data_IF_224194146388
#
_entry.id   IF_224194146388
#
_cell.length_a   1.000
_cell.length_b   1.000
_cell.length_c   1.000
_cell.angle_alpha   90.00
_cell.angle_beta   90.00
_cell.angle_gamma   90.00
#
_symmetry.space_group_name_H-M   'P 1'
#
loop_
_entity.id
_entity.type
_entity.pdbx_description
1 polymer ?
#
# COMPACT_ATOMS: atom_id res chain seq x y z
N UNK A 1 10.73 37.90 -1.59
CA UNK A 1 10.71 37.22 -2.89
C UNK A 1 9.54 35.99 -3.06
N UNK A 2 9.12 35.06 -2.70
CA UNK A 2 8.15 34.05 -2.48
C UNK A 2 6.71 34.47 -2.78
N UNK A 3 6.64 35.74 -3.29
CA UNK A 3 5.02 35.63 -3.83
C UNK A 3 4.75 35.67 -5.14
N UNK A 4 4.13 34.13 -5.94
CA UNK A 4 3.74 33.66 -7.15
C UNK A 4 3.57 35.11 -7.94
N UNK A 5 3.41 35.33 -9.53
CA UNK A 5 2.74 36.46 -9.77
C UNK A 5 1.26 36.46 -9.81
N UNK A 6 1.10 37.92 -9.52
CA UNK A 6 -0.87 37.90 -9.26
C UNK A 6 -1.19 37.52 -11.10
N UNK A 7 -1.78 36.54 -10.57
CA UNK A 7 -3.09 35.97 -11.77
C UNK A 7 -2.74 34.40 -11.68
N UNK A 8 -2.03 33.47 -11.25
CA UNK A 8 -1.70 32.18 -10.99
C UNK A 8 -2.87 31.63 -10.28
N UNK A 9 -3.38 32.00 -9.65
CA UNK A 9 -4.93 31.45 -8.90
C UNK A 9 -5.91 31.78 -9.69
N UNK A 10 -6.90 31.18 -10.08
CA UNK A 10 -7.81 31.32 -10.39
C UNK A 10 -8.73 30.97 -9.66
N UNK A 11 -9.10 31.82 -8.74
CA UNK A 11 -10.25 31.65 -7.71
C UNK A 11 -12.06 31.05 -8.49
N UNK A 12 -12.11 30.91 -9.68
CA UNK A 12 -13.41 29.88 -10.08
C UNK A 12 -13.84 29.32 -9.53
N UNK A 13 -15.28 29.27 -9.33
CA UNK A 13 -15.84 27.85 -8.70
C UNK A 13 -15.72 26.43 -9.64
N UNK A 14 -15.04 25.64 -9.26
CA UNK A 14 -14.97 24.11 -9.92
C UNK A 14 -13.23 24.02 -10.02
N UNK A 15 -12.26 24.85 -9.53
CA UNK A 15 -10.86 24.51 -9.82
C UNK A 15 -10.42 23.01 -8.91
N UNK A 16 -9.86 22.44 -8.62
CA UNK A 16 -9.30 21.09 -7.93
C UNK A 16 -8.42 21.59 -6.84
N UNK A 17 -8.28 20.50 -5.75
CA UNK A 17 -7.17 20.67 -4.86
C UNK A 17 -5.68 21.22 -5.41
N UNK A 18 -5.52 20.51 -6.64
CA UNK A 18 -3.85 21.43 -6.79
C UNK A 18 -3.55 22.49 -7.40
N UNK A 19 -4.85 23.33 -7.55
CA UNK A 19 -4.78 24.84 -7.64
C UNK A 19 -4.69 25.31 -6.93
N UNK A 20 -4.48 24.75 -5.76
CA UNK A 20 -5.19 26.27 -4.27
C UNK A 20 -4.38 26.38 -3.85
N UNK A 21 -3.87 27.18 -3.08
CA UNK A 21 -2.53 28.25 -2.26
C UNK A 21 -2.30 26.81 -1.14
N UNK A 22 -3.13 26.19 -0.93
CA UNK A 22 -2.83 24.86 0.05
C UNK A 22 -1.95 24.17 -0.39
N UNK A 23 -1.21 24.23 -1.59
CA UNK A 23 -0.43 23.12 -2.18
C UNK A 23 1.00 24.12 -1.69
N UNK A 24 1.03 25.02 -1.50
CA UNK A 24 2.66 25.26 0.07
C UNK A 24 2.66 24.56 0.55
N UNK A 25 3.94 24.09 1.14
CA UNK A 25 4.42 23.51 1.75
C UNK A 25 3.84 24.82 3.04
N UNK A 26 3.78 24.30 4.87
CA UNK A 26 2.60 24.72 5.24
C UNK A 26 4.12 25.94 5.70
N UNK A 27 4.03 27.44 5.13
CA UNK A 27 4.98 28.50 5.46
C UNK A 27 4.63 28.72 6.54
N UNK A 28 5.85 28.47 7.79
CA UNK A 28 6.04 29.11 9.36
C UNK A 28 6.39 30.85 9.44
N UNK A 29 4.75 31.61 9.98
CA UNK A 29 5.07 32.35 9.80
C UNK A 29 5.45 32.95 11.39
N UNK A 30 6.68 33.44 11.41
CA UNK A 30 7.72 33.28 12.59
C UNK A 30 7.03 34.75 13.71
N UNK A 31 6.19 36.06 13.49
CA UNK A 31 5.17 36.49 13.76
C UNK A 31 3.93 35.77 14.39
N UNK A 32 3.15 34.63 13.79
CA UNK A 32 1.80 33.86 14.29
C UNK A 32 2.18 32.86 15.16
N UNK A 33 3.69 32.74 15.79
CA UNK A 33 3.67 31.28 16.37
C UNK A 33 4.29 31.90 17.83
N UNK A 34 3.68 31.21 18.81
CA UNK A 34 4.06 31.45 20.16
C UNK A 34 5.09 30.85 20.19
N UNK A 35 6.19 31.98 20.80
CA UNK A 35 7.68 31.54 20.99
C UNK A 35 7.57 31.71 22.59
N UNK A 36 7.09 31.31 23.46
CA UNK A 36 7.20 31.69 25.19
C UNK A 36 7.30 30.41 24.99
N UNK A 37 7.80 29.95 26.34
CA UNK A 37 8.11 28.35 27.23
C UNK A 37 6.89 27.61 27.10
N UNK A 38 6.87 26.64 26.84
CA UNK A 38 5.58 25.20 26.79
C UNK A 38 6.39 24.77 27.61
N UNK A 39 5.15 24.59 29.10
CA UNK A 39 4.99 23.77 29.85
C UNK A 39 4.38 22.00 29.20
N UNK A 40 4.59 21.05 29.18
CA UNK A 40 4.20 20.24 29.23
C UNK A 40 4.20 19.31 29.81
N UNK A 41 3.01 18.06 30.09
CA UNK A 41 2.88 17.05 30.86
C UNK A 41 4.12 16.81 31.92
N UNK A 42 3.80 16.50 33.04
CA UNK A 42 4.32 16.69 34.17
C UNK A 42 5.30 17.74 34.31
N UNK A 43 4.67 18.56 34.05
CA UNK A 43 5.57 20.45 34.37
C UNK A 43 6.97 20.09 34.00
N UNK A 44 7.32 19.67 33.05
CA UNK A 44 8.18 20.13 32.49
C UNK A 44 8.06 21.10 31.21
N UNK A 45 8.94 22.23 31.67
CA UNK A 45 9.31 23.14 30.73
C UNK A 45 10.46 23.29 29.34
N UNK A 46 9.84 23.58 28.02
CA UNK A 46 10.59 23.43 27.06
C UNK A 46 10.49 24.60 26.85
N UNK A 47 12.31 24.80 27.12
CA UNK A 47 12.47 26.50 27.01
C UNK A 47 13.25 26.65 25.32
N UNK A 48 12.67 27.22 24.87
CA UNK A 48 12.71 28.02 23.84
C UNK A 48 14.15 29.06 23.50
N UNK A 49 14.90 29.09 24.24
CA UNK A 49 15.67 30.20 24.02
C UNK A 49 17.14 30.01 23.67
N UNK A 50 17.18 28.73 22.71
CA UNK A 50 17.99 28.45 21.83
C UNK A 50 18.16 28.84 21.10
N UNK A 51 19.65 29.43 20.44
CA UNK A 51 20.47 29.66 18.93
C UNK A 51 20.06 28.71 18.09
N UNK A 52 19.66 29.05 16.75
CA UNK A 52 19.61 28.03 15.96
C UNK A 52 20.83 27.98 15.64
N UNK A 53 20.97 26.33 16.40
CA UNK A 53 22.19 25.90 16.04
C UNK A 53 21.93 24.69 14.62
N UNK A 54 23.30 24.79 14.32
CA UNK A 54 23.05 24.19 12.48
C UNK A 54 22.17 23.26 12.23
N UNK A 55 22.11 22.39 12.99
CA UNK A 55 21.15 21.11 13.07
C UNK A 55 20.09 20.96 12.56
N UNK A 56 19.62 22.11 13.02
CA UNK A 56 17.77 22.80 12.94
C UNK A 56 17.96 23.58 12.43
N UNK A 57 16.35 23.67 11.64
CA UNK A 57 15.92 24.52 10.70
C UNK A 57 14.91 25.63 11.36
N UNK A 58 14.29 25.51 12.37
CA UNK A 58 13.74 26.60 13.29
C UNK A 58 14.02 25.90 14.78
N UNK A 59 13.26 26.73 16.00
CA UNK A 59 13.45 26.46 17.42
C UNK A 59 11.87 25.52 17.50
N UNK A 60 10.91 25.79 16.38
CA UNK A 60 9.62 25.06 16.67
C UNK A 60 10.11 23.27 16.55
N UNK A 61 11.35 23.22 15.58
CA UNK A 61 11.59 21.83 15.27
C UNK A 61 12.09 21.08 16.36
N UNK A 62 13.11 21.85 16.93
CA UNK A 62 13.84 21.52 18.19
C UNK A 62 12.69 21.30 19.47
N UNK A 63 11.67 22.29 19.63
CA UNK A 63 10.73 21.64 20.69
C UNK A 63 9.72 20.58 20.18
N UNK A 64 9.79 20.45 19.29
CA UNK A 64 8.62 19.19 19.16
C UNK A 64 9.37 17.80 18.82
N UNK A 65 11.00 17.60 18.42
CA UNK A 65 12.01 16.83 19.09
C UNK A 65 11.74 16.45 20.30
N UNK A 66 12.36 17.75 21.45
CA UNK A 66 12.47 17.41 22.70
C UNK A 66 10.91 16.63 23.27
N UNK A 67 10.10 17.13 22.70
CA UNK A 67 8.79 16.74 22.93
C UNK A 67 8.59 15.30 22.85
N UNK A 68 8.99 14.84 21.81
CA UNK A 68 8.92 13.04 20.98
C UNK A 68 10.21 12.47 21.90
N UNK A 69 11.25 13.04 21.97
CA UNK A 69 12.20 12.31 22.70
C UNK A 69 11.53 12.15 24.50
N UNK A 70 11.40 13.08 24.63
CA UNK A 70 10.29 12.79 26.08
C UNK A 70 9.57 12.04 26.57
N UNK A 71 8.67 11.71 25.54
CA UNK A 71 7.78 10.76 25.28
C UNK A 71 8.11 9.51 25.40
N UNK A 72 8.31 9.70 23.67
CA UNK A 72 8.74 8.48 23.05
C UNK A 72 10.06 8.14 22.86
N UNK A 73 11.16 8.49 23.78
CA UNK A 73 12.44 8.62 23.48
C UNK A 73 13.32 9.01 22.05
N UNK A 74 14.65 8.27 22.28
CA UNK A 74 15.52 8.82 21.05
C UNK A 74 15.83 7.95 20.27
N UNK A 75 16.47 7.82 18.91
CA UNK A 75 16.91 7.25 17.86
C UNK A 75 18.65 7.53 18.68
N UNK A 76 19.18 8.21 18.88
CA UNK A 76 20.54 8.29 19.78
C UNK A 76 20.88 8.26 20.65
N UNK A 77 20.10 8.08 21.70
CA UNK A 77 20.58 8.46 23.19
C UNK A 77 20.64 6.61 23.71
N UNK A 78 21.84 6.61 23.76
CA UNK A 78 22.03 4.92 24.37
C UNK A 78 21.89 4.81 26.19
N UNK A 79 21.64 6.31 26.68
CA UNK A 79 21.90 5.96 28.05
C UNK A 79 20.23 5.68 28.60
N UNK A 80 20.23 4.83 29.20
CA UNK A 80 18.70 4.10 29.35
C UNK A 80 18.16 5.38 30.37
N UNK A 81 16.64 5.39 30.01
CA UNK A 81 15.72 5.93 30.81
C UNK A 81 15.16 5.37 32.18
N UNK A 82 15.10 6.42 33.12
CA UNK A 82 14.51 5.51 34.50
C UNK A 82 13.08 5.71 34.48
N UNK A 83 12.07 4.77 34.96
CA UNK A 83 10.87 4.77 34.80
C UNK A 83 9.98 4.97 36.41
N UNK A 84 8.93 6.09 36.03
CA UNK A 84 8.35 6.17 37.54
C UNK A 84 7.31 5.90 36.93
N UNK A 85 6.37 5.63 38.20
CA UNK A 85 4.75 5.11 38.54
C UNK A 85 4.10 6.93 38.49
N UNK A 86 4.30 7.95 38.22
CA UNK A 86 4.18 9.19 38.26
C UNK A 86 4.65 10.26 37.31
N UNK A 87 4.40 11.04 36.72
CA UNK A 87 4.80 11.67 35.47
C UNK A 87 5.71 12.26 36.49
N UNK A 88 7.13 12.89 35.73
CA UNK A 88 8.44 13.20 36.18
C UNK A 88 8.40 14.68 35.86
N UNK A 89 8.83 15.52 36.51
CA UNK A 89 9.17 16.61 35.78
C UNK A 89 10.67 16.77 34.95
N UNK A 90 11.50 16.04 35.67
CA UNK A 90 12.94 15.09 34.99
C UNK A 90 12.57 14.64 33.39
N UNK A 91 13.45 14.88 32.38
CA UNK A 91 13.13 14.35 31.20
C UNK A 91 13.82 13.44 31.00
N UNK A 92 14.51 12.71 31.76
CA UNK A 92 15.44 11.54 31.35
C UNK A 92 14.39 10.12 32.88
N UNK A 93 13.36 10.56 33.24
CA UNK A 93 12.47 9.80 33.53
C UNK A 93 10.80 10.22 33.18
N UNK A 94 10.66 8.24 32.16
CA UNK A 94 9.43 8.53 31.70
C UNK A 94 7.89 7.69 32.37
N UNK A 95 6.82 7.89 32.47
CA UNK A 95 6.14 6.98 32.74
C UNK A 95 6.32 5.72 32.48
N UNK A 96 5.79 4.82 33.24
CA UNK A 96 6.31 3.16 33.46
C UNK A 96 5.37 2.66 32.54
N UNK A 97 4.42 3.27 32.17
CA UNK A 97 3.18 2.83 31.40
C UNK A 97 3.50 3.00 29.85
N UNK A 98 4.53 4.13 29.59
CA UNK A 98 4.16 4.61 27.95
C UNK A 98 5.25 3.74 27.18
N UNK A 99 6.15 2.95 27.74
CA UNK A 99 6.87 1.66 26.76
C UNK A 99 5.45 0.41 26.00
N UNK A 100 5.15 -0.02 27.01
CA UNK A 100 3.78 -1.02 27.02
C UNK A 100 2.44 -0.27 26.26
N UNK A 101 2.24 1.09 26.37
CA UNK A 101 1.36 1.98 25.65
C UNK A 101 1.74 1.93 24.14
N UNK A 102 2.70 2.63 23.84
CA UNK A 102 2.81 2.71 22.58
C UNK A 102 3.71 1.55 21.83
N UNK A 103 4.00 0.53 22.23
CA UNK A 103 4.26 -0.95 21.67
C UNK A 103 3.70 -1.72 21.26
N UNK A 104 2.43 -1.73 22.45
CA UNK A 104 0.75 -2.06 21.96
C UNK A 104 0.23 -1.63 20.39
N UNK A 105 0.48 -0.10 20.30
CA UNK A 105 -0.42 0.59 19.40
C UNK A 105 0.92 0.46 18.40
N UNK A 106 1.98 -0.12 18.08
CA UNK A 106 2.85 -0.09 17.03
C UNK A 106 2.55 -1.62 16.57
N UNK A 107 2.35 -2.51 17.42
CA UNK A 107 2.28 -4.03 17.33
C UNK A 107 0.78 -3.98 16.77
N UNK A 108 0.11 -3.40 17.09
CA UNK A 108 -1.44 -3.26 16.30
C UNK A 108 -1.29 -2.60 14.88
N UNK A 109 -0.77 -1.30 14.54
CA UNK A 109 -0.49 -1.00 13.48
C UNK A 109 0.46 -2.15 12.19
N UNK A 110 1.29 -2.69 12.51
CA UNK A 110 2.24 -3.71 11.84
C UNK A 110 2.11 -4.83 11.87
N UNK A 111 1.26 -5.56 12.70
CA UNK A 111 1.43 -6.79 13.04
C UNK A 111 -0.36 -7.29 13.22
N UNK A 112 -0.58 -7.33 13.87
CA UNK A 112 -1.90 -8.01 15.05
C UNK A 112 -2.92 -6.92 15.66
N UNK A 113 -3.64 -7.03 15.54
CA UNK A 113 -4.76 -6.41 16.47
C UNK A 113 -4.59 -6.85 17.94
N UNK A 114 -4.45 -7.63 17.74
CA UNK A 114 -4.25 -8.72 19.70
C UNK A 114 -3.39 -9.30 19.84
N UNK A 115 -1.83 -9.04 20.30
CA UNK A 115 -0.65 -9.27 20.62
C UNK A 115 -0.74 -9.94 22.13
N UNK A 116 -0.22 -11.11 22.07
CA UNK A 116 0.23 -11.81 23.57
C UNK A 116 0.53 -10.89 24.51
N UNK A 117 0.36 -11.52 25.78
CA UNK A 117 1.34 -10.64 26.52
C UNK A 117 2.63 -10.56 26.70
N UNK A 118 2.80 -11.93 26.78
CA UNK A 118 4.53 -12.11 26.24
C UNK A 118 5.07 -11.54 25.31
N UNK A 119 4.53 -11.10 23.75
CA UNK A 119 5.39 -10.46 22.92
C UNK A 119 5.48 -8.98 23.06
N UNK A 120 4.14 -8.81 23.82
CA UNK A 120 4.11 -7.16 24.16
C UNK A 120 4.93 -6.78 25.54
N UNK A 121 5.35 -7.36 26.35
CA UNK A 121 6.39 -7.92 27.49
C UNK A 121 7.65 -7.43 26.80
N UNK A 122 8.15 -7.87 25.60
CA UNK A 122 9.76 -8.54 24.88
C UNK A 122 9.77 -6.91 24.38
N UNK A 123 8.58 -6.73 23.54
CA UNK A 123 8.53 -5.09 22.65
C UNK A 123 8.94 -4.02 23.45
N UNK A 124 8.50 -4.21 24.83
CA UNK A 124 8.37 -3.21 25.88
C UNK A 124 9.92 -3.07 26.56
N UNK A 125 10.16 -4.40 26.87
CA UNK A 125 11.61 -4.24 27.15
C UNK A 125 12.69 -3.81 26.17
N UNK A 126 12.47 -4.08 25.10
CA UNK A 126 13.59 -3.23 23.98
C UNK A 126 13.41 -1.78 23.92
N UNK A 127 11.70 -1.17 24.24
CA UNK A 127 11.90 0.40 23.94
C UNK A 127 12.57 0.76 25.43
N UNK A 128 12.68 0.12 26.76
CA UNK A 128 13.12 0.32 27.57
C UNK A 128 14.73 0.43 28.11
N UNK A 129 15.17 -0.68 27.04
CA UNK A 129 16.53 -0.86 26.99
C UNK A 129 17.00 -0.14 26.00
N UNK A 130 16.62 0.31 24.58
CA UNK A 130 17.05 1.13 23.94
C UNK A 130 16.60 2.85 24.10
N UNK A 131 15.73 2.82 25.10
CA UNK A 131 15.20 4.41 24.90
C UNK A 131 14.35 4.78 23.96
N UNK A 132 13.81 4.12 23.65
CA UNK A 132 12.33 4.14 22.43
C UNK A 132 13.11 3.99 20.92
N UNK A 133 14.43 3.61 20.45
CA UNK A 133 14.96 3.52 19.40
C UNK A 133 13.80 2.50 18.29
N UNK A 134 13.65 3.84 17.40
CA UNK A 134 12.17 3.04 16.71
C UNK A 134 12.63 1.89 15.91
N UNK A 135 13.66 1.96 15.29
CA UNK A 135 14.48 0.95 14.53
C UNK A 135 14.53 -0.16 14.82
N UNK A 136 14.79 -0.33 16.11
CA UNK A 136 15.71 -1.42 17.20
C UNK A 136 13.88 -1.79 17.59
N UNK A 137 12.79 -1.26 18.05
CA UNK A 137 11.47 -1.44 18.45
C UNK A 137 11.14 -2.03 17.44
N UNK A 138 10.61 -1.52 16.12
CA UNK A 138 10.52 -1.63 14.74
C UNK A 138 11.01 -3.26 14.37
N UNK A 139 12.03 -3.64 14.77
CA UNK A 139 13.34 -5.19 14.82
C UNK A 139 12.06 -5.78 15.45
N UNK A 140 12.14 -5.69 16.65
CA UNK A 140 11.86 -6.12 17.81
C UNK A 140 10.05 -6.86 17.57
N UNK A 141 9.58 -5.99 17.02
CA UNK A 141 8.41 -6.05 16.25
C UNK A 141 8.17 -7.36 15.41
N UNK A 142 8.72 -6.77 14.58
CA UNK A 142 8.61 -7.58 13.21
C UNK A 142 9.31 -8.98 13.33
N UNK A 143 10.50 -9.30 13.85
CA UNK A 143 11.44 -10.39 14.12
C UNK A 143 10.40 -11.16 15.33
N UNK A 144 9.54 -10.93 15.93
CA UNK A 144 8.85 -11.66 17.42
C UNK A 144 8.64 -13.12 16.75
N UNK A 145 9.14 -14.31 17.39
CA UNK A 145 8.58 -15.24 17.26
C UNK A 145 7.28 -15.61 17.02
N UNK A 146 6.18 -14.92 17.43
CA UNK A 146 5.00 -14.36 17.38
C UNK A 146 4.43 -14.15 15.69
N UNK A 147 5.53 -13.34 15.47
CA UNK A 147 5.16 -12.37 14.44
C UNK A 147 5.48 -13.43 12.87
N UNK A 148 6.70 -14.08 13.28
CA UNK A 148 7.35 -15.15 12.56
C UNK A 148 6.86 -16.16 12.18
N UNK A 149 6.11 -17.48 13.18
CA UNK A 149 5.66 -18.15 13.00
C UNK A 149 4.60 -18.37 12.47
N UNK A 150 4.60 -18.83 11.37
CA UNK A 150 3.25 -18.93 10.67
C UNK A 150 2.36 -20.54 11.47
N UNK A 151 2.95 -21.26 11.76
CA UNK A 151 2.08 -22.29 12.39
C UNK A 151 1.58 -21.74 13.75
N UNK A 152 2.24 -20.73 14.67
CA UNK A 152 1.11 -19.81 15.72
C UNK A 152 0.41 -19.50 15.11
N UNK A 153 0.35 -18.50 14.21
CA UNK A 153 -0.64 -17.41 13.11
C UNK A 153 -1.65 -18.35 12.98
N UNK A 154 -1.90 -19.58 12.55
CA UNK A 154 -2.42 -20.07 11.84
C UNK A 154 -3.51 -21.61 12.62
N UNK A 155 -2.57 -21.82 13.85
CA UNK A 155 -3.64 -22.50 14.81
C UNK A 155 -4.35 -21.50 15.76
N UNK A 156 -3.61 -20.29 15.98
CA UNK A 156 -4.57 -19.07 16.55
C UNK A 156 -5.73 -18.59 15.41
N UNK A 157 -6.98 -18.50 15.74
CA UNK A 157 -7.95 -17.91 15.03
C UNK A 157 -8.27 -16.48 15.36
N UNK A 158 -7.46 -16.03 16.78
CA UNK A 158 -7.58 -14.51 17.13
C UNK A 158 -6.55 -14.00 16.62
N UNK A 159 -5.43 -14.68 16.00
CA UNK A 159 -4.60 -13.70 15.42
C UNK A 159 -4.19 -13.30 14.21
N UNK A 160 -3.47 -12.18 13.93
CA UNK A 160 -3.62 -11.49 12.83
C UNK A 160 -4.16 -10.27 13.14
N UNK A 161 -4.60 -9.23 11.63
CA UNK A 161 -5.62 -8.01 11.55
C UNK A 161 -6.04 -8.26 10.13
N UNK A 162 -7.45 -7.55 10.24
CA UNK A 162 -8.06 -7.23 9.11
C UNK A 162 -6.43 -6.11 8.53
N UNK A 163 -6.17 -6.49 6.94
CA UNK A 163 -5.63 -5.11 6.07
C UNK A 163 -6.09 -3.74 5.72
N UNK A 164 -5.63 -2.82 6.06
CA UNK A 164 -6.60 -1.44 5.74
C UNK A 164 -6.80 -1.83 4.07
N UNK A 165 -8.07 -1.41 3.68
CA UNK A 165 -8.18 -1.46 2.55
C UNK A 165 -7.29 -0.77 1.33
N UNK A 166 -6.58 0.18 1.70
CA UNK A 166 -5.82 0.71 0.80
C UNK A 166 -4.53 -0.05 0.51
N UNK A 167 -4.22 -0.40 1.65
CA UNK A 167 -2.55 -1.45 2.15
C UNK A 167 -2.90 -2.31 0.93
N UNK A 168 -3.92 -3.52 1.29
CA UNK A 168 -4.53 -4.30 0.30
C UNK A 168 -4.29 -4.05 -1.27
N UNK A 169 -5.08 -3.21 -1.66
CA UNK A 169 -4.80 -2.79 -2.85
C UNK A 169 -3.66 -2.22 -3.71
N UNK A 170 -2.96 -1.58 -2.83
CA UNK A 170 -1.77 -1.11 -3.28
C UNK A 170 -0.87 -2.46 -3.46
N UNK A 171 -0.82 -3.10 -2.35
CA UNK A 171 -0.02 -4.57 -2.33
C UNK A 171 -0.39 -5.24 -3.66
N UNK A 172 -1.50 -5.55 -4.05
CA UNK A 172 -2.16 -6.64 -5.26
C UNK A 172 -1.58 -5.57 -6.59
N UNK A 173 -1.85 -4.12 -6.19
CA UNK A 173 -1.29 -3.45 -7.91
C UNK A 173 0.98 -3.31 -7.97
N UNK A 174 0.97 -3.70 -6.75
CA UNK A 174 2.62 -3.56 -7.05
C UNK A 174 3.14 -5.28 -7.34
N UNK A 175 2.56 -5.85 -7.00
CA UNK A 175 2.44 -7.41 -7.33
C UNK A 175 2.31 -7.56 -8.66
N UNK A 176 1.46 -6.83 -9.61
CA UNK A 176 1.43 -6.81 -11.17
C UNK A 176 2.24 -5.56 -11.87
N UNK A 177 2.97 -4.71 -11.07
CA UNK A 177 3.95 -4.21 -11.35
C UNK A 177 3.32 -2.37 -12.12
N UNK A 178 1.80 -2.46 -11.28
CA UNK A 178 1.19 -1.41 -11.27
C UNK A 178 1.82 0.09 -12.29
N UNK A 179 1.14 1.14 -13.08
CA UNK A 179 1.92 2.33 -13.18
C UNK A 179 0.56 3.57 -13.68
N UNK A 180 1.01 4.66 -13.03
CA UNK A 180 0.48 5.59 -14.12
C UNK A 180 1.00 6.36 -15.29
N UNK A 181 -0.19 6.55 -15.97
CA UNK A 181 1.10 7.25 -17.45
C UNK A 181 1.72 8.07 -16.60
N UNK A 182 1.95 8.78 -16.50
CA UNK A 182 2.22 10.11 -15.78
C UNK A 182 2.84 9.57 -14.57
N UNK A 183 4.39 9.85 -14.89
CA UNK A 183 5.72 9.13 -14.00
C UNK A 183 5.92 10.40 -12.62
N UNK A 184 6.76 10.14 -11.86
CA UNK A 184 6.64 10.72 -11.03
C UNK A 184 7.18 12.19 -11.35
N UNK A 185 8.22 12.06 -12.37
CA UNK A 185 8.82 13.48 -13.07
C UNK A 185 7.93 13.98 -13.56
N UNK A 186 7.15 13.86 -13.56
CA UNK A 186 5.46 14.55 -14.70
C UNK A 186 5.99 14.67 -16.17
N UNK A 187 6.76 13.45 -16.59
CA UNK A 187 7.10 12.75 -18.32
C UNK A 187 5.73 11.92 -18.48
N UNK A 188 5.40 12.01 -19.35
CA UNK A 188 4.36 10.85 -19.99
C UNK A 188 4.73 9.35 -20.82
N UNK A 189 5.10 8.31 -20.59
CA UNK A 189 5.47 7.10 -20.97
C UNK A 189 5.07 6.93 -22.50
N UNK A 190 5.48 7.17 -23.62
CA UNK A 190 5.17 7.74 -25.16
C UNK A 190 4.50 5.91 -25.43
N UNK A 191 3.59 5.81 -26.04
CA UNK A 191 3.46 4.37 -27.34
C UNK A 191 2.83 3.52 -26.16
N UNK A 192 2.40 3.47 -24.91
CA UNK A 192 1.77 2.38 -23.71
C UNK A 192 0.69 2.26 -24.02
N UNK A 193 0.74 1.10 -24.34
CA UNK A 193 -0.54 0.11 -25.13
C UNK A 193 -1.53 -0.13 -23.77
N UNK A 194 -2.59 0.41 -24.12
CA UNK A 194 -3.71 0.34 -23.31
C UNK A 194 -4.44 -1.05 -24.41
N UNK A 195 -3.74 -1.74 -25.40
CA UNK A 195 -4.80 -2.84 -26.48
C UNK A 195 -4.03 -1.12 -27.57
N UNK A 196 -3.53 -1.76 -28.59
CA UNK A 196 -3.29 -1.18 -29.68
C UNK A 196 -4.64 -0.56 -30.69
N UNK A 197 -4.62 0.40 -31.48
CA UNK A 197 -3.24 1.49 -32.15
C UNK A 197 -3.27 2.92 -31.99
N UNK A 198 -2.31 3.24 -32.56
CA UNK A 198 -1.73 4.73 -32.48
C UNK A 198 -2.78 5.83 -31.75
N UNK A 199 -1.52 6.16 -30.41
CA UNK A 199 -2.12 7.65 -30.02
C UNK A 199 -0.84 7.90 -30.48
N UNK A 200 -1.25 9.22 -30.94
CA UNK A 200 -0.50 10.58 -31.14
C UNK A 200 -0.32 11.11 -29.93
N UNK A 201 0.89 11.56 -29.45
CA UNK A 201 1.19 12.27 -28.52
C UNK A 201 0.58 13.72 -29.21
N UNK A 202 0.04 14.66 -28.47
CA UNK A 202 0.09 16.14 -28.78
C UNK A 202 0.95 16.84 -27.74
N UNK A 203 2.02 17.05 -28.17
CA UNK A 203 2.76 17.99 -26.71
C UNK A 203 3.73 17.24 -26.48
N UNK A 204 5.04 18.34 -26.93
CA UNK A 204 6.43 18.02 -26.32
C UNK A 204 5.84 18.38 -24.40
N UNK A 205 6.36 17.61 -23.49
CA UNK A 205 6.06 17.74 -21.95
C UNK A 205 7.49 18.08 -21.83
N UNK A 206 7.54 19.09 -20.96
CA UNK A 206 8.46 20.19 -20.63
C UNK A 206 8.26 19.27 -19.09
N UNK A 207 8.72 18.77 -18.59
CA UNK A 207 8.46 18.25 -16.97
C UNK A 207 8.74 19.26 -16.31
N UNK A 208 7.42 19.45 -15.51
CA UNK A 208 7.82 20.53 -14.36
C UNK A 208 8.56 19.76 -13.18
N UNK A 209 10.05 20.50 -13.07
CA UNK A 209 10.90 19.99 -11.87
C UNK A 209 10.11 19.74 -10.50
N UNK A 210 9.19 20.54 -10.09
CA UNK A 210 8.63 20.23 -8.93
C UNK A 210 7.73 18.67 -8.58
N UNK A 211 7.90 17.88 -9.69
CA UNK A 211 7.67 16.59 -9.29
C UNK A 211 8.24 15.74 -9.03
N UNK A 212 9.30 16.03 -9.59
CA UNK A 212 10.67 14.97 -9.63
C UNK A 212 11.27 14.71 -8.29
N UNK A 213 11.21 13.79 -8.08
CA UNK A 213 12.19 13.35 -6.36
C UNK A 213 13.54 13.13 -6.64
N UNK A 214 13.85 13.41 -8.02
CA UNK A 214 15.93 13.76 -7.76
C UNK A 214 15.77 15.19 -7.70
N UNK A 215 14.92 15.87 -7.74
CA UNK A 215 14.83 17.09 -6.90
C UNK A 215 15.18 17.49 -5.52
N UNK A 216 14.35 16.55 -5.02
CA UNK A 216 14.87 16.55 -3.65
C UNK A 216 16.20 15.95 -3.43
N UNK A 217 16.70 16.15 -2.14
CA UNK A 217 18.02 15.94 -1.69
C UNK A 217 18.14 14.30 -0.85
N UNK A 218 16.88 13.48 -1.77
CA UNK A 218 17.55 12.40 -1.68
C UNK A 218 18.54 11.75 -2.43
N UNK A 219 19.12 10.93 -0.96
CA UNK A 219 20.90 9.86 -1.97
C UNK A 219 20.49 8.80 -3.03
N UNK A 220 20.90 9.00 -4.26
CA UNK A 220 20.81 7.91 -5.18
C UNK A 220 20.66 6.67 -5.11
N UNK A 221 21.61 5.98 -4.22
CA UNK A 221 21.31 4.57 -3.77
C UNK A 221 19.94 4.14 -3.12
N UNK A 222 19.13 5.27 -2.57
CA UNK A 222 17.76 5.19 -2.04
C UNK A 222 16.95 5.34 -2.92
N UNK A 223 17.61 6.08 -3.88
CA UNK A 223 16.32 6.50 -5.17
C UNK A 223 16.46 4.95 -6.49
N UNK A 224 17.86 3.95 -6.48
CA UNK A 224 17.91 3.30 -7.14
C UNK A 224 16.98 2.06 -6.68
N UNK A 225 16.53 2.19 -5.25
CA UNK A 225 16.10 1.02 -4.26
C UNK A 225 14.47 1.05 -5.28
N UNK A 226 13.83 1.94 -5.68
CA UNK A 226 12.73 1.66 -6.45
C UNK A 226 12.34 1.24 -7.53
N UNK A 227 13.76 0.50 -8.43
CA UNK A 227 13.11 -0.15 -9.61
C UNK A 227 12.34 -0.95 -9.54
N UNK A 228 11.11 -1.01 -10.46
CA UNK A 228 10.20 -2.72 -10.55
C UNK A 228 10.45 -3.77 -11.23
N UNK A 229 10.13 -4.48 -11.63
CA UNK A 229 9.70 -5.61 -12.24
C UNK A 229 9.97 -5.59 -13.79
N UNK A 230 10.22 -4.18 -14.29
CA UNK A 230 10.39 -3.54 -15.75
C UNK A 230 11.30 -2.21 -15.42
N UNK A 231 11.87 -2.42 -16.34
CA UNK A 231 12.83 -0.85 -16.76
C UNK A 231 12.74 -0.56 -18.19
N UNK A 232 13.22 0.68 -18.29
CA UNK A 232 12.95 1.56 -20.29
C UNK A 232 14.39 1.33 -20.24
N UNK A 233 13.88 0.39 -21.57
CA UNK A 233 15.39 0.46 -22.29
C UNK A 233 15.77 2.30 -22.77
N UNK A 234 16.97 2.32 -23.53
CA UNK A 234 17.37 3.35 -24.58
C UNK A 234 16.31 4.12 -24.71
N UNK A 235 15.40 3.56 -25.50
CA UNK A 235 14.41 3.85 -26.74
C UNK A 235 13.02 3.91 -25.53
N UNK A 236 13.28 4.14 -24.96
CA UNK A 236 11.87 4.28 -23.55
C UNK A 236 10.77 2.98 -24.02
N UNK A 237 11.15 2.06 -24.29
CA UNK A 237 10.42 0.20 -24.41
C UNK A 237 10.93 -0.16 -22.77
N UNK A 238 9.82 -0.65 -22.49
CA UNK A 238 9.43 -1.66 -21.67
C UNK A 238 10.62 -2.24 -21.77
N UNK A 239 11.51 -3.22 -20.85
CA UNK A 239 12.21 -4.47 -20.65
C UNK A 239 11.85 -5.44 -19.73
N UNK A 240 11.95 -6.26 -19.40
CA UNK A 240 12.00 -7.12 -18.04
C UNK A 240 13.30 -7.47 -17.16
N UNK A 241 13.47 -6.67 -16.24
CA UNK A 241 14.36 -6.63 -15.25
C UNK A 241 14.81 -8.03 -14.83
N UNK A 242 15.19 -8.90 -16.10
CA UNK A 242 15.71 -10.34 -15.65
C UNK A 242 14.45 -11.17 -14.86
N UNK A 243 15.17 -12.40 -14.31
CA UNK A 243 14.08 -13.11 -13.62
C UNK A 243 13.85 -12.17 -12.01
N UNK A 244 12.67 -11.25 -12.48
CA UNK A 244 12.41 -10.13 -11.39
C UNK A 244 12.57 -11.03 -9.87
N UNK A 245 13.42 -10.16 -8.70
CA UNK A 245 12.95 -10.08 -7.21
C UNK A 245 11.55 -9.29 -7.27
N UNK A 246 10.98 -9.91 -6.38
CA UNK A 246 9.96 -9.52 -6.51
C UNK A 246 10.13 -7.89 -6.33
N UNK A 247 8.99 -6.90 -6.73
CA UNK A 247 9.44 -5.80 -6.44
C UNK A 247 8.55 -5.05 -5.35
N UNK A 248 9.21 -5.19 -4.28
CA UNK A 248 8.75 -4.65 -2.68
C UNK A 248 8.17 -3.62 -2.57
N UNK A 249 9.18 -2.50 -3.55
CA UNK A 249 8.24 -1.24 -3.70
C UNK A 249 8.15 -0.82 -5.07
N UNK A 250 7.15 0.19 -5.05
CA UNK A 250 6.63 0.30 -6.42
C UNK A 250 7.40 1.29 -7.49
N UNK A 251 7.35 0.16 -8.44
CA UNK A 251 8.67 0.43 -9.65
C UNK A 251 8.44 2.02 -10.01
N UNK A 252 6.91 2.54 -10.29
CA UNK A 252 6.60 3.90 -10.30
C UNK A 252 5.23 4.75 -9.86
N UNK A 253 5.13 5.61 -9.91
CA UNK A 253 3.74 6.16 -8.70
C UNK A 253 2.68 6.19 -9.63
N UNK A 254 1.36 5.81 -9.16
CA UNK A 254 -0.06 5.77 -9.35
C UNK A 254 -0.64 7.11 -8.67
N UNK A 255 -1.33 7.44 -9.82
CA UNK A 255 -2.15 8.89 -9.28
C UNK A 255 -3.96 8.12 -8.66
N UNK A 256 -4.36 8.45 -7.70
CA UNK A 256 -5.81 7.85 -7.21
C UNK A 256 -6.79 9.29 -7.09
N UNK A 257 -8.16 8.43 -7.31
CA UNK A 257 -8.78 9.31 -7.22
C UNK A 257 -9.54 9.27 -5.82
N UNK A 258 -10.38 10.11 -5.47
CA UNK A 258 -11.32 9.72 -4.56
C UNK A 258 -11.83 8.49 -4.83
N UNK A 259 -11.24 7.51 -3.11
CA UNK A 259 -12.22 6.37 -2.84
C UNK A 259 -12.82 6.08 -1.88
N UNK A 260 -12.91 7.35 -0.84
CA UNK A 260 -13.96 7.34 0.04
C UNK A 260 -15.26 7.78 -0.47
N UNK A 261 -15.70 7.81 -1.81
CA UNK A 261 -17.10 8.49 -1.72
C UNK A 261 -18.51 7.71 -1.69
N UNK A 262 -18.12 6.81 -0.97
CA UNK A 262 -19.76 5.61 -0.19
C UNK A 262 -20.49 4.93 -1.64
N UNK A 263 -20.32 5.13 -2.76
CA UNK A 263 -20.46 4.31 -3.80
C UNK A 263 -19.90 2.57 -4.27
N UNK A 264 -20.65 2.48 -5.06
CA UNK A 264 -20.78 0.89 -5.54
C UNK A 264 -19.00 0.36 -5.54
N UNK A 265 -18.25 1.78 -5.68
CA UNK A 265 -16.38 1.59 -5.98
C UNK A 265 -16.25 2.00 -5.03
N UNK A 266 -15.38 1.63 -3.60
CA UNK A 266 -15.13 2.36 -2.64
C UNK A 266 -14.24 1.60 -1.72
N UNK A 267 -13.22 2.09 -1.64
CA UNK A 267 -12.24 1.81 -0.29
C UNK A 267 -12.35 2.11 0.91
N UNK A 268 -13.25 3.23 1.07
CA UNK A 268 -13.17 4.08 2.13
C UNK A 268 -12.28 4.56 3.07
N UNK A 269 -11.22 4.76 2.18
CA UNK A 269 -9.82 5.16 2.34
C UNK A 269 -9.23 6.11 1.24
N UNK A 270 -9.03 7.18 1.41
CA UNK A 270 -8.17 7.91 0.75
C UNK A 270 -6.73 8.92 1.14
N UNK A 271 -5.91 8.84 0.51
CA UNK A 271 -4.73 9.48 1.46
C UNK A 271 -4.87 10.50 1.84
N UNK A 272 -4.17 11.34 2.53
CA UNK A 272 -4.49 12.42 3.29
C UNK A 272 -5.39 12.85 3.65
N UNK A 273 -6.73 12.14 3.89
CA UNK A 273 -7.81 12.81 4.34
C UNK A 273 -8.19 11.32 5.39
N UNK A 274 -7.70 11.34 6.63
CA UNK A 274 -7.82 10.20 7.52
C UNK A 274 -8.72 11.65 8.48
N UNK A 275 -9.77 10.56 8.94
CA UNK A 275 -11.20 11.74 9.66
C UNK A 275 -10.37 12.44 11.11
N UNK A 276 -9.15 11.93 11.60
CA UNK A 276 -8.11 12.34 12.23
C UNK A 276 -6.70 12.00 12.54
N UNK A 277 -5.70 13.15 13.25
CA UNK A 277 -4.90 13.37 13.41
C UNK A 277 -4.00 11.52 14.10
N UNK A 278 -4.94 10.90 14.32
CA UNK A 278 -4.58 9.57 14.54
C UNK A 278 -4.89 8.45 14.18
N UNK A 279 -5.71 8.27 12.79
CA UNK A 279 -5.62 7.46 11.98
C UNK A 279 -6.96 7.64 11.39
N UNK A 280 -7.89 6.50 10.18
CA UNK A 280 -8.63 5.89 9.84
C UNK A 280 -9.81 5.18 11.07
N UNK A 281 -8.99 4.97 11.85
CA UNK A 281 -9.81 4.04 12.95
C UNK A 281 -9.18 4.28 14.32
N UNK A 282 -10.11 4.26 14.95
CA UNK A 282 -9.97 3.70 16.62
C UNK A 282 -9.29 2.50 16.86
N UNK A 283 -7.94 2.72 17.97
CA UNK A 283 -7.26 1.53 17.65
C UNK A 283 -7.53 0.32 18.65
N UNK A 284 -8.67 1.06 19.92
CA UNK A 284 -9.15 0.55 20.54
C UNK A 284 -10.95 -0.18 19.96
N UNK A 285 -11.14 0.13 19.12
CA UNK A 285 -12.51 -0.25 18.61
C UNK A 285 -12.66 -1.88 18.19
N UNK A 286 -13.80 -1.65 18.86
CA UNK A 286 -14.36 -3.35 18.86
C UNK A 286 -15.84 -3.48 18.22
N UNK A 287 -15.83 -4.16 16.95
CA UNK A 287 -17.18 -4.98 16.30
C UNK A 287 -17.78 -5.79 16.78
N UNK A 288 -19.23 -5.53 16.93
CA UNK A 288 -20.50 -6.51 17.60
C UNK A 288 -19.77 -7.57 17.43
N UNK A 289 -20.65 -8.86 18.16
CA UNK A 289 -21.07 -10.19 17.80
C UNK A 289 -19.40 -10.71 18.98
N UNK A 290 -18.72 -12.05 18.11
CA UNK A 290 -17.73 -12.62 18.83
C UNK A 290 -16.28 -12.10 18.96
N UNK A 291 -16.10 -10.88 18.41
CA UNK A 291 -15.11 -10.36 18.80
C UNK A 291 -15.30 -10.04 19.61
N UNK A 292 -16.18 -8.97 20.10
CA UNK A 292 -16.59 -7.76 21.35
C UNK A 292 -16.57 -8.94 22.38
N UNK A 293 -17.11 -10.36 22.08
CA UNK A 293 -17.57 -11.10 23.42
C UNK A 293 -16.23 -11.60 23.89
N UNK A 294 -15.18 -12.12 23.32
CA UNK A 294 -14.02 -12.57 23.80
C UNK A 294 -13.47 -11.31 23.82
N UNK A 295 -14.01 -9.80 24.12
CA UNK A 295 -13.03 -9.29 24.45
C UNK A 295 -11.94 -8.43 24.14
N UNK A 296 -11.57 -8.96 22.51
CA UNK A 296 -11.19 -8.29 21.50
C UNK A 296 -11.14 -7.22 21.02
N UNK A 297 -10.20 -6.35 20.22
CA UNK A 297 -10.15 -5.52 19.34
C UNK A 297 -10.57 -5.84 17.71
N UNK A 298 -10.54 -5.30 17.08
CA UNK A 298 -10.68 -5.37 15.62
C UNK A 298 -10.75 -4.11 14.68
N UNK A 299 -9.41 -2.93 15.06
CA UNK A 299 -9.48 -1.60 15.07
C UNK A 299 -10.21 -1.36 13.41
N UNK A 300 -9.75 -2.10 12.64
CA UNK A 300 -9.82 -1.93 11.02
C UNK A 300 -11.14 -2.33 10.36
N UNK A 301 -12.45 -3.20 11.45
CA UNK A 301 -13.38 -3.13 11.44
C UNK A 301 -14.44 -2.16 11.39
N UNK A 302 -14.06 -0.67 11.87
CA UNK A 302 -14.65 0.56 11.53
C UNK A 302 -14.61 0.93 10.14
N UNK A 303 -13.84 0.45 9.50
CA UNK A 303 -14.10 1.18 8.25
C UNK A 303 -14.07 -0.07 6.88
N UNK A 304 -13.63 -1.43 8.04
CA UNK A 304 -14.37 -2.53 7.40
C UNK A 304 -15.75 -3.08 7.27
N UNK A 305 -16.85 -2.43 6.43
CA UNK A 305 -18.16 -2.96 7.26
C UNK A 305 -18.37 -4.28 6.02
N UNK A 306 -19.35 -5.03 6.05
CA UNK A 306 -20.10 -5.65 5.30
C UNK A 306 -20.40 -5.23 3.90
N UNK A 307 -20.51 -4.17 3.87
CA UNK A 307 -21.08 -3.31 2.79
C UNK A 307 -19.83 -2.84 2.00
N UNK A 308 -18.54 -2.19 2.93
CA UNK A 308 -17.71 -1.84 2.24
C UNK A 308 -16.72 -2.98 1.99
N UNK A 309 -16.79 -4.59 2.33
CA UNK A 309 -16.24 -5.64 1.69
C UNK A 309 -16.55 -5.84 0.11
N UNK A 310 -17.43 -5.63 0.03
CA UNK A 310 -18.35 -5.88 -1.53
C UNK A 310 -17.89 -4.42 -2.82
N UNK A 311 -17.59 -3.70 -1.79
CA UNK A 311 -17.29 -2.25 -3.40
C UNK A 311 -15.39 -2.63 -2.74
N UNK A 312 -14.95 -2.67 -2.17
CA UNK A 312 -13.92 -3.40 -2.49
C UNK A 312 -13.30 -4.48 -3.09
N UNK A 313 -13.86 -5.15 -3.42
CA UNK A 313 -13.49 -6.41 -4.28
C UNK A 313 -14.37 -5.89 -5.92
N UNK A 314 -15.52 -4.97 -6.14
CA UNK A 314 -15.57 -4.53 -7.46
C UNK A 314 -14.26 -3.04 -7.58
N UNK A 315 -13.76 -2.71 -6.49
CA UNK A 315 -12.71 -1.97 -6.99
C UNK A 315 -11.42 -2.53 -7.30
N UNK A 316 -10.97 -4.03 -6.40
CA UNK A 316 -10.23 -4.79 -7.11
C UNK A 316 -10.35 -5.25 -8.29
N UNK A 317 -11.50 -5.66 -8.56
CA UNK A 317 -11.99 -5.88 -10.56
C UNK A 317 -12.00 -5.06 -11.25
N UNK A 318 -12.11 -3.29 -10.71
CA UNK A 318 -12.17 -2.44 -11.77
C UNK A 318 -10.60 -2.13 -12.15
N UNK A 319 -9.19 -2.02 -10.98
CA UNK A 319 -8.23 -1.72 -11.53
C UNK A 319 -7.77 -2.67 -11.74
N UNK A 320 -7.39 -3.85 -11.16
CA UNK A 320 -6.55 -5.12 -11.77
C UNK A 320 -6.87 -6.32 -12.81
N UNK A 321 -8.60 -6.16 -13.25
CA UNK A 321 -9.00 -6.98 -13.61
C UNK A 321 -9.78 -6.66 -14.56
N UNK A 322 -10.28 -5.33 -14.87
CA UNK A 322 -10.36 -4.44 -15.97
C UNK A 322 -9.23 -4.17 -16.77
N UNK A 323 -9.39 -4.39 -18.08
CA UNK A 323 -7.60 -4.27 -19.02
C UNK A 323 -8.01 -2.52 -19.07
N UNK A 324 -8.75 -1.45 -18.85
CA UNK A 324 -8.91 -0.56 -18.88
C UNK A 324 -8.20 0.26 -17.40
N UNK A 325 -8.12 -0.67 -16.33
CA UNK A 325 -7.16 0.01 -15.29
C UNK A 325 -7.92 1.16 -14.47
N UNK A 326 -8.05 1.40 -13.57
CA UNK A 326 -8.49 2.84 -12.85
C UNK A 326 -8.33 4.00 -13.42
N UNK A 327 -9.66 4.37 -13.60
CA UNK A 327 -9.12 6.34 -14.01
C UNK A 327 -8.83 7.10 -12.70
N UNK A 328 -7.65 8.42 -13.17
CA UNK A 328 -7.24 8.94 -11.90
C UNK A 328 -8.14 10.09 -11.96
N UNK A 329 -7.62 11.09 -11.41
CA UNK A 329 -8.55 12.25 -11.32
C UNK A 329 -7.68 13.33 -12.74
N UNK A 330 -8.21 15.00 -13.10
CA UNK A 330 -7.92 15.04 -14.16
C UNK A 330 -6.99 15.79 -13.40
N UNK A 331 -5.76 16.50 -14.29
CA UNK A 331 -4.89 17.61 -13.75
C UNK A 331 -5.65 18.88 -13.40
N UNK A 332 -5.41 19.79 -12.95
CA UNK A 332 -6.10 21.29 -13.21
C UNK A 332 -7.46 21.40 -12.87
N UNK A 333 -8.50 20.07 -12.70
CA UNK A 333 -9.93 19.78 -12.24
C UNK A 333 -10.57 19.71 -13.41
N UNK A 334 -10.03 19.74 -14.75
CA UNK A 334 -11.15 19.48 -16.31
C UNK A 334 -10.22 18.89 -17.03
N UNK A 335 -11.00 18.25 -17.77
CA UNK A 335 -9.92 17.57 -19.40
C UNK A 335 -9.53 18.44 -20.09
N UNK A 336 -9.86 19.59 -20.23
CA UNK A 336 -9.28 21.33 -21.02
C UNK A 336 -8.10 21.34 -20.26
N UNK A 337 -8.09 21.62 -19.56
CA UNK A 337 -7.41 21.83 -18.01
C UNK A 337 -5.72 21.01 -18.50
N UNK A 338 -6.47 20.02 -18.01
CA UNK A 338 -5.24 18.75 -18.25
C UNK A 338 -4.69 18.52 -19.71
N UNK A 339 -5.25 18.97 -20.81
CA UNK A 339 -4.90 18.88 -22.16
C UNK A 339 -3.75 19.94 -22.37
N UNK A 340 -4.14 21.29 -22.04
CA UNK A 340 -3.39 22.32 -22.05
C UNK A 340 -1.97 22.54 -20.95
N UNK A 341 -1.75 21.52 -20.11
CA UNK A 341 -0.67 21.10 -19.51
C UNK A 341 -0.27 20.18 -19.57
N UNK A 342 -0.50 19.43 -20.74
CA UNK A 342 0.21 18.77 -21.55
C UNK A 342 0.08 17.35 -21.03
N UNK A 343 -1.09 17.34 -20.15
CA UNK A 343 -0.95 15.79 -19.66
C UNK A 343 -2.12 15.18 -20.22
N UNK A 344 -2.99 15.46 -21.21
CA UNK A 344 -4.17 14.77 -21.87
C UNK A 344 -3.35 13.87 -23.11
N UNK A 345 -3.92 12.63 -22.44
CA UNK A 345 -3.71 11.72 -23.24
C UNK A 345 -5.14 11.68 -24.48
N UNK A 346 -4.61 11.42 -26.01
CA UNK A 346 -5.96 11.57 -26.71
C UNK A 346 -6.42 10.22 -27.44
N UNK A 347 -7.56 9.28 -27.08
CA UNK A 347 -7.81 7.89 -27.48
C UNK A 347 -8.59 8.62 -28.75
N UNK A 348 -8.31 7.99 -30.05
CA UNK A 348 -9.05 8.25 -31.37
C UNK A 348 -9.78 7.55 -32.03
N UNK A 349 -11.32 6.96 -31.73
CA UNK A 349 -11.40 6.13 -32.46
C UNK A 349 -11.78 5.97 -33.53
N UNK A 350 -11.47 4.45 -34.37
CA UNK A 350 -12.16 4.37 -35.90
C UNK A 350 -13.30 5.00 -36.80
N UNK A 351 -14.43 5.45 -35.64
CA UNK A 351 -15.54 6.50 -36.02
C UNK A 351 -15.06 7.80 -35.83
N UNK A 352 -13.89 8.35 -35.96
CA UNK A 352 -13.59 9.40 -35.76
C UNK A 352 -13.76 10.53 -34.40
N UNK A 353 -14.68 9.74 -33.70
CA UNK A 353 -14.56 10.24 -31.66
C UNK A 353 -13.51 10.61 -31.14
N UNK A 354 -13.13 11.46 -30.58
CA UNK A 354 -11.74 11.59 -29.85
C UNK A 354 -12.31 11.60 -28.19
N UNK A 355 -11.91 10.85 -27.56
CA UNK A 355 -11.85 11.32 -25.68
C UNK A 355 -10.46 11.59 -25.44
N UNK A 356 -10.63 12.24 -24.16
CA UNK A 356 -9.10 12.24 -23.86
C UNK A 356 -9.52 11.33 -22.45
N UNK A 357 -8.54 10.56 -22.54
CA UNK A 357 -8.58 9.57 -21.45
C UNK A 357 -7.67 9.96 -20.54
N UNK A 358 -8.01 10.02 -19.03
CA UNK A 358 -7.96 10.29 -18.15
C UNK A 358 -6.43 9.79 -17.88
N UNK A 359 -5.32 10.04 -16.92
CA UNK A 359 -4.42 9.34 -16.19
C UNK A 359 -4.85 7.84 -15.45
N UNK A 360 -4.86 6.76 -16.22
CA UNK A 360 -5.44 5.74 -15.47
C UNK A 360 -4.21 4.89 -14.80
N UNK A 361 -4.70 4.30 -13.88
CA UNK A 361 -3.84 3.10 -13.43
C UNK A 361 -3.69 2.29 -14.00
N UNK A 362 -2.53 1.80 -14.79
CA UNK A 362 -2.39 0.41 -15.53
C UNK A 362 -2.05 -0.57 -14.82
N UNK A 363 -2.34 -1.88 -14.70
CA UNK A 363 -1.41 -2.69 -13.82
C UNK A 363 -1.43 -3.51 -15.27
N UNK A 364 0.33 -3.84 -15.07
CA UNK A 364 1.22 -4.46 -15.71
C UNK A 364 1.83 -6.20 -15.77
N UNK A 365 0.90 -6.68 -16.71
CA UNK A 365 1.61 -8.26 -16.29
C UNK A 365 2.40 -8.55 -17.63
N UNK A 366 2.94 -7.59 -18.05
CA UNK A 366 4.03 -8.62 -19.23
C UNK A 366 4.93 -9.13 -18.23
N UNK A 367 5.48 -8.90 -17.28
CA UNK A 367 6.57 -10.11 -16.43
C UNK A 367 5.96 -10.94 -16.53
N UNK A 368 5.02 -11.11 -16.01
CA UNK A 368 3.80 -12.53 -15.61
C UNK A 368 3.84 -12.81 -16.90
N UNK A 369 3.47 -12.58 -18.11
CA UNK A 369 3.31 -13.32 -19.12
C UNK A 369 4.71 -13.71 -19.65
N UNK A 370 5.68 -13.46 -19.24
CA UNK A 370 7.26 -13.69 -19.61
C UNK A 370 7.65 -14.72 -18.54
N UNK A 371 7.02 -14.35 -17.70
CA UNK A 371 7.57 -15.41 -16.17
C UNK A 371 7.04 -16.66 -16.55
N UNK A 372 5.63 -16.88 -17.10
CA UNK A 372 4.40 -18.05 -17.33
C UNK A 372 5.01 -18.59 -18.76
N UNK A 373 5.43 -18.21 -19.71
CA UNK A 373 6.26 -19.25 -20.56
C UNK A 373 7.65 -19.63 -20.25
N UNK A 374 8.14 -19.44 -18.99
CA UNK A 374 8.96 -19.72 -18.94
C UNK A 374 9.16 -21.04 -17.43
N UNK A 375 7.99 -21.12 -17.32
CA UNK A 375 7.87 -22.33 -16.51
C UNK A 375 8.91 -23.80 -17.23
N UNK A 376 8.54 -24.37 -16.29
CA UNK A 376 8.70 -25.80 -17.09
C UNK A 376 8.02 -27.15 -16.27
N UNK A 377 7.69 -27.77 -17.37
CA UNK A 377 7.23 -29.29 -16.70
C UNK A 377 7.95 -30.07 -16.14
N UNK A 378 7.77 -31.34 -15.29
CA UNK A 378 8.49 -32.38 -14.88
C UNK A 378 8.21 -33.30 -15.61
N UNK A 379 8.39 -34.15 -16.53
CA UNK A 379 8.14 -34.99 -17.43
C UNK A 379 7.96 -36.52 -16.22
N UNK A 380 8.20 -36.41 -14.71
CA UNK A 380 7.13 -37.44 -13.44
C UNK A 380 6.42 -36.99 -13.39
N UNK A 381 5.93 -35.55 -12.97
CA UNK A 381 4.43 -35.32 -12.82
C UNK A 381 3.14 -36.10 -13.64
N UNK A 382 2.41 -36.88 -12.67
CA UNK A 382 1.41 -37.33 -13.36
C UNK A 382 0.00 -36.29 -13.21
N UNK A 383 0.47 -35.12 -13.32
CA UNK A 383 -0.80 -33.99 -13.65
C UNK A 383 -0.11 -33.64 -15.11
N UNK A 384 -1.91 -33.14 -15.35
CA UNK A 384 -1.45 -32.63 -16.78
C UNK A 384 -0.51 -31.10 -16.76
N UNK A 385 0.24 -31.26 -18.09
CA UNK A 385 1.05 -30.37 -18.53
C UNK A 385 0.49 -28.57 -18.11
N UNK A 386 -0.61 -28.17 -18.45
CA UNK A 386 -1.54 -26.89 -18.41
C UNK A 386 -1.60 -27.04 -16.71
N UNK A 387 -2.03 -27.80 -16.27
CA UNK A 387 -2.94 -27.83 -14.78
C UNK A 387 -0.90 -27.66 -13.65
N UNK A 388 0.16 -27.89 -14.39
CA UNK A 388 1.41 -27.73 -13.74
C UNK A 388 1.61 -26.29 -13.94
N UNK A 389 2.32 -26.15 -15.27
CA UNK A 389 2.44 -24.54 -15.54
C UNK A 389 1.40 -23.65 -14.59
N UNK A 390 -0.01 -23.71 -14.45
CA UNK A 390 -0.87 -23.17 -13.82
C UNK A 390 -1.00 -23.22 -12.13
N UNK A 391 -0.25 -24.23 -11.56
CA UNK A 391 -0.19 -24.71 -10.63
C UNK A 391 1.04 -23.72 -9.94
N UNK A 392 2.48 -23.58 -11.07
CA UNK A 392 3.31 -22.70 -10.71
C UNK A 392 3.32 -21.65 -10.38
N UNK A 393 2.60 -21.12 -11.49
CA UNK A 393 2.06 -19.57 -11.53
C UNK A 393 1.13 -19.05 -10.19
N UNK A 394 0.16 -20.09 -9.86
CA UNK A 394 -0.33 -19.77 -7.96
C UNK A 394 0.61 -20.32 -7.22
N UNK A 395 1.82 -20.50 -7.33
CA UNK A 395 2.50 -20.84 -5.69
C UNK A 395 3.34 -19.95 -6.21
N UNK A 396 3.62 -19.14 -7.22
CA UNK A 396 4.65 -18.31 -7.44
C UNK A 396 4.05 -16.57 -6.65
N UNK A 397 2.89 -16.53 -7.37
CA UNK A 397 1.69 -15.24 -6.67
C UNK A 397 1.54 -16.05 -5.44
N UNK A 398 1.43 -16.88 -4.64
CA UNK A 398 1.39 -17.19 -3.08
C UNK A 398 2.44 -16.82 -2.49
N UNK A 399 3.87 -17.17 -2.85
CA UNK A 399 4.96 -16.90 -2.69
C UNK A 399 4.79 -15.62 -2.49
N UNK A 400 4.78 -14.72 -3.34
CA UNK A 400 4.67 -12.99 -3.24
C UNK A 400 3.85 -12.18 -2.28
N UNK A 401 2.60 -12.83 -2.76
CA UNK A 401 1.66 -11.91 -1.56
C UNK A 401 0.80 -12.70 -0.33
N UNK A 402 1.48 -13.72 0.04
CA UNK A 402 0.96 -14.47 0.99
C UNK A 402 2.53 -15.40 1.63
N UNK A 403 3.78 -14.92 1.38
CA UNK A 403 4.41 -15.58 1.83
C UNK A 403 4.26 -17.28 1.54
N UNK A 404 4.06 -17.60 0.50
CA UNK A 404 3.59 -19.64 0.43
C UNK A 404 2.47 -20.33 1.23
N UNK A 405 1.97 -18.96 1.93
CA UNK A 405 1.01 -19.60 3.33
C UNK A 405 -0.24 -20.51 2.36
N UNK A 406 -0.64 -20.10 1.31
CA UNK A 406 -1.64 -20.72 0.46
C UNK A 406 -1.76 -22.29 0.19
N UNK A 407 -0.28 -22.61 -0.40
CA UNK A 407 0.35 -23.63 -0.38
C UNK A 407 0.43 -24.81 0.55
N UNK A 408 0.92 -24.23 1.72
CA UNK A 408 0.73 -24.79 3.27
C UNK A 408 -0.34 -25.34 3.95
N UNK A 409 -1.69 -24.29 4.04
CA UNK A 409 -2.52 -24.56 4.15
C UNK A 409 -3.44 -25.45 2.95
N UNK A 410 -3.94 -25.26 1.94
CA UNK A 410 -4.75 -25.97 0.76
C UNK A 410 -3.43 -27.05 -0.07
N UNK A 411 -3.15 -28.00 0.85
CA UNK A 411 -2.38 -28.79 -0.36
C UNK A 411 -3.18 -29.87 -1.47
N UNK A 412 -2.61 -29.91 -2.82
CA UNK A 412 -2.98 -30.40 -3.76
C UNK A 412 -3.61 -31.58 -3.15
N UNK A 413 -5.15 -32.21 -3.76
CA UNK A 413 -4.97 -33.60 -3.47
C UNK A 413 -5.14 -34.14 -5.56
N UNK A 414 -3.54 -34.86 -5.86
CA UNK A 414 -4.00 -35.26 -6.92
C UNK A 414 -4.83 -36.43 -7.39
N UNK A 415 -5.58 -36.91 -5.73
CA UNK A 415 -6.57 -37.92 -6.10
C UNK A 415 -8.38 -37.23 -6.67
N UNK A 416 -8.12 -36.03 -6.41
CA UNK A 416 -9.80 -35.76 -6.69
C UNK A 416 -10.08 -35.19 -8.30
N UNK A 417 -10.80 -35.90 -8.73
CA UNK A 417 -11.12 -36.21 -9.97
C UNK A 417 -12.43 -34.58 -10.23
N UNK A 418 -12.90 -34.56 -9.70
CA UNK A 418 -13.75 -32.88 -9.72
C UNK A 418 -14.58 -33.14 -9.92
N UNK A 419 -15.56 -34.48 -10.00
CA UNK A 419 -16.68 -34.68 -9.63
C UNK A 419 -17.98 -33.82 -9.65
N UNK A 420 -18.57 -33.11 -9.63
CA UNK A 420 -19.37 -31.77 -9.41
C UNK A 420 -20.53 -32.68 -8.71
N UNK A 421 -21.16 -31.79 -7.45
CA UNK A 421 -22.33 -32.55 -6.73
C UNK A 421 -23.64 -31.21 -6.28
N UNK A 422 -24.65 -31.88 -7.04
CA UNK A 422 -25.26 -30.57 -7.23
C UNK A 422 -25.89 -30.09 -5.76
N UNK A 423 -26.37 -29.32 -5.44
CA UNK A 423 -27.18 -29.02 -4.13
C UNK A 423 -28.29 -28.27 -4.85
N UNK A 424 -29.42 -28.45 -4.99
CA UNK A 424 -30.42 -27.49 -5.60
C UNK A 424 -29.80 -27.19 -6.86
N UNK A 425 -30.50 -25.73 -7.39
CA UNK A 425 -29.44 -25.14 -8.64
C UNK A 425 -28.30 -24.62 -8.58
N UNK A 426 -27.65 -24.79 -7.61
CA UNK A 426 -26.05 -24.43 -7.44
C UNK A 426 -25.48 -25.40 -7.50
N UNK A 427 -24.17 -25.72 -8.52
CA UNK A 427 -23.37 -27.20 -8.75
C UNK A 427 -22.38 -26.51 -7.42
N UNK A 428 -22.13 -27.57 -6.57
CA UNK A 428 -21.26 -26.99 -5.72
C UNK A 428 -20.23 -28.30 -5.51
N UNK A 429 -18.89 -28.28 -5.71
CA UNK A 429 -18.10 -28.94 -5.52
C UNK A 429 -17.85 -29.66 -3.80
N UNK A 430 -18.27 -30.56 -3.19
CA UNK A 430 -17.74 -30.89 -1.82
C UNK A 430 -16.18 -31.80 -1.96
N UNK A 431 -15.14 -30.89 -1.71
CA UNK A 431 -14.07 -31.72 -1.24
C UNK A 431 -13.25 -30.49 -2.05
N UNK A 432 -13.21 -29.87 -2.73
CA UNK A 432 -12.00 -28.89 -3.22
C UNK A 432 -11.35 -27.78 -2.59
N UNK A 433 -10.37 -27.72 -1.85
CA UNK A 433 -9.93 -26.80 -1.22
C UNK A 433 -9.88 -25.36 -2.07
N UNK A 434 -9.52 -24.19 -1.23
CA UNK A 434 -9.69 -23.05 -1.97
C UNK A 434 -8.30 -22.77 -3.25
N UNK A 435 -7.06 -23.89 -3.07
CA UNK A 435 -6.16 -23.66 -4.07
C UNK A 435 -6.66 -24.21 -5.34
N UNK A 436 -7.37 -25.67 -4.98
CA UNK A 436 -7.48 -26.80 -6.24
C UNK A 436 -9.09 -26.20 -7.01
N UNK A 437 -9.30 -25.17 -5.92
CA UNK A 437 -10.88 -24.42 -6.87
C UNK A 437 -10.47 -22.98 -7.73
N UNK A 438 -9.33 -22.71 -7.57
CA UNK A 438 -8.24 -21.27 -7.92
C UNK A 438 -7.56 -22.66 -9.29
N UNK A 439 -7.10 -23.52 -9.09
CA UNK A 439 -6.38 -24.21 -10.46
C UNK A 439 -7.64 -24.48 -11.31
N UNK A 440 -8.78 -25.01 -11.06
CA UNK A 440 -10.13 -25.26 -12.18
C UNK A 440 -10.06 -23.83 -12.85
N UNK A 441 -11.03 -22.71 -11.93
CA UNK A 441 -11.10 -21.68 -12.80
C UNK A 441 -9.99 -21.22 -13.62
N UNK A 442 -8.73 -21.60 -13.52
CA UNK A 442 -7.06 -21.06 -14.29
C UNK A 442 -7.30 -22.39 -15.50
N UNK A 443 -7.82 -23.21 -15.62
CA UNK A 443 -7.66 -24.89 -16.46
C UNK A 443 -9.04 -24.35 -17.95
N UNK A 444 -10.07 -23.61 -17.23
CA UNK A 444 -11.40 -23.11 -18.44
C UNK A 444 -10.72 -22.05 -18.62
N UNK A 445 -9.88 -21.60 -18.76
CA UNK A 445 -9.48 -20.19 -19.63
C UNK A 445 -8.47 -20.64 -20.89
N UNK A 446 -9.24 -21.24 -21.84
CA UNK A 446 -9.08 -21.46 -23.11
C UNK A 446 -7.52 -21.40 -23.51
N UNK A 447 -6.92 -22.29 -24.11
CA UNK A 447 -5.48 -22.53 -24.88
C UNK A 447 -4.08 -21.92 -24.09
N UNK A 448 -3.03 -22.27 -23.80
CA UNK A 448 -1.72 -21.49 -23.31
C UNK A 448 -0.92 -20.61 -24.54
N UNK A 449 -1.19 -20.69 -25.60
CA UNK A 449 -0.46 -20.23 -26.91
C UNK A 449 -0.62 -18.59 -27.40
N UNK A 450 -1.50 -17.87 -26.75
CA UNK A 450 -1.28 -16.97 -26.92
C UNK A 450 -1.46 -16.05 -25.90
N UNK A 451 -0.54 -14.59 -25.99
CA UNK A 451 -0.57 -13.28 -24.88
C UNK A 451 -1.39 -13.20 -24.32
N UNK A 452 -2.67 -13.14 -25.04
CA UNK A 452 -4.26 -12.89 -24.66
C UNK A 452 -4.65 -13.62 -23.36
N UNK A 453 -4.13 -15.03 -23.87
CA UNK A 453 -4.81 -16.34 -22.89
C UNK A 453 -3.78 -16.20 -21.22
N UNK A 454 -2.97 -16.46 -21.87
CA UNK A 454 -1.65 -16.29 -20.28
C UNK A 454 -2.09 -14.79 -19.53
N UNK A 455 -1.87 -14.01 -20.13
CA UNK A 455 -2.65 -12.59 -19.57
C UNK A 455 -3.77 -12.93 -18.85
N UNK A 456 -5.21 -13.41 -19.43
CA UNK A 456 -6.14 -13.49 -18.62
C UNK A 456 -6.12 -14.67 -17.42
N UNK A 457 -5.26 -15.54 -17.87
CA UNK A 457 -4.89 -16.60 -16.78
C UNK A 457 -4.33 -15.77 -15.17
N UNK A 458 -3.28 -14.94 -15.82
CA UNK A 458 -2.55 -14.53 -14.18
C UNK A 458 -3.59 -13.21 -13.83
N UNK A 459 -4.42 -12.68 -14.17
CA UNK A 459 -5.70 -12.00 -14.06
C UNK A 459 -6.31 -12.34 -13.09
N UNK A 460 -6.96 -13.59 -13.61
CA UNK A 460 -8.02 -14.92 -13.07
C UNK A 460 -7.43 -14.82 -11.07
N UNK A 461 -5.90 -15.60 -11.75
CA UNK A 461 -5.28 -15.62 -10.00
C UNK A 461 -5.20 -14.40 -9.55
N UNK A 462 -4.60 -13.77 -9.76
CA UNK A 462 -4.41 -12.55 -9.20
C UNK A 462 -5.96 -12.18 -8.34
N UNK A 463 -6.96 -11.76 -9.14
CA UNK A 463 -7.87 -11.57 -8.60
C UNK A 463 -8.96 -11.99 -7.67
N UNK A 464 -8.31 -13.51 -8.14
CA UNK A 464 -9.17 -14.32 -6.74
C UNK A 464 -8.19 -14.32 -5.52
N UNK A 465 -7.03 -14.86 -5.88
CA UNK A 465 -6.03 -14.90 -4.72
C UNK A 465 -6.08 -13.12 -3.92
N UNK A 466 -5.82 -12.17 -4.44
CA UNK A 466 -6.18 -10.40 -4.00
C UNK A 466 -7.72 -10.58 -3.31
N UNK A 467 -8.61 -11.17 -3.56
CA UNK A 467 -9.90 -10.99 -2.66
C UNK A 467 -10.37 -12.35 -1.84
N UNK A 468 -9.31 -12.88 -1.79
CA UNK A 468 -9.55 -14.32 -0.69
C UNK A 468 -9.12 -13.41 0.38
N UNK A 469 -9.82 -14.34 1.82
CA UNK A 469 -9.53 -14.07 3.49
C UNK A 469 -8.01 -14.25 3.79
N UNK A 470 -7.05 -15.31 2.94
CA UNK A 470 -5.80 -15.21 3.50
C UNK A 470 -4.79 -14.49 2.74
N UNK A 471 -5.14 -13.81 1.61
CA UNK A 471 -4.63 -12.06 1.48
C UNK A 471 -5.25 -10.65 2.45
N UNK A 472 -6.62 -11.19 2.34
CA UNK A 472 -6.78 -9.96 3.16
C UNK A 472 -6.62 -9.84 4.78
N UNK A 473 -6.11 -10.75 4.91
CA UNK A 473 -5.84 -11.14 6.39
C UNK A 473 -4.26 -10.94 6.95
N UNK A 474 -3.80 -9.88 7.26
CA UNK A 474 -2.37 -9.91 7.95
C UNK A 474 -2.12 -10.66 8.83
N UNK A 475 -1.41 -12.34 8.29
CA UNK A 475 -1.16 -12.70 10.32
C UNK A 475 0.64 -12.62 10.21
#
# INVERSE_FOLDING_TARGET
PDNPPSGRYDDSPGNSWYSSRYNYPMAFYENRHDRGNKTIVGGVVISNNGRSNGRYRNEGDKDLRDVHNLLAGTQLNTTPKSFAPTWSRDPMVNHQTTPVFIAYRLIQRLVTSNPSGPYLYRVAQTWRNTNGQLDEVVRAILLDPEARNLSISELNPEYGRKKEPIIAWIQALRAVGGRSRITLDGSVIPGDPILLPLQTHIGSLTPTSDADLHNFDYPAASLTKFEGMVKHDATGRLVPTGPGKFARLPGTSYRLQNLDNGGTTALGQVPLRAPSVFNWFLPGYKPGGLIASYGKVAPEFQIVTESSALQNINVYWRSHYNGNGWSATNVGGNNANSALAGYGTQRQYNNGSTTYTDDNIIPDYYAWINRYRNYRIDPGNPMDDEQEIDLQLIDDLDNLLLAGRFKILYPIDPGDDGIPVPQGSLTHYPGRNPRETLLYYLRDTWSANDDNQIWSKVRNALYLMATSPEYLIQK
#
